data_IF_349476393927
#
_entry.id   IF_349476393927
#
_cell.length_a   1.000
_cell.length_b   1.000
_cell.length_c   1.000
_cell.angle_alpha   90.00
_cell.angle_beta   90.00
_cell.angle_gamma   90.00
#
_symmetry.space_group_name_H-M   'P 1'
#
loop_
_entity.id
_entity.type
_entity.pdbx_description
1 polymer ?
#
# COMPACT_ATOMS: atom_id res chain seq x y z
N UNK A 1 65.00 51.94 60.78
CA UNK A 1 64.90 50.25 60.41
C UNK A 1 63.51 50.52 59.79
N UNK A 2 63.31 50.36 58.60
CA UNK A 2 62.23 50.10 58.17
C UNK A 2 62.06 48.16 57.49
N UNK A 3 60.62 48.12 57.85
CA UNK A 3 60.51 46.83 57.77
C UNK A 3 59.43 46.75 56.81
N UNK A 4 59.72 45.93 55.77
CA UNK A 4 58.53 45.49 54.59
C UNK A 4 58.08 44.48 54.90
N UNK A 5 56.86 44.67 54.62
CA UNK A 5 55.78 43.51 54.78
C UNK A 5 55.37 43.28 52.90
N UNK A 6 55.69 41.83 53.42
CA UNK A 6 55.19 40.78 51.95
C UNK A 6 53.91 40.64 52.21
N UNK A 7 53.43 40.83 51.37
CA UNK A 7 52.00 40.70 51.29
C UNK A 7 52.16 39.46 50.31
N UNK A 8 51.57 38.13 50.97
CA UNK A 8 51.66 36.81 49.72
C UNK A 8 49.87 36.87 49.13
N UNK A 9 50.12 36.55 47.92
CA UNK A 9 48.43 36.98 47.11
C UNK A 9 48.53 35.17 46.77
N UNK A 10 47.56 34.52 47.98
CA UNK A 10 47.44 33.20 47.60
C UNK A 10 46.28 33.06 46.02
N UNK A 11 46.47 33.07 45.11
CA UNK A 11 45.53 32.42 43.91
C UNK A 11 44.83 31.29 44.25
N UNK A 12 43.52 31.25 44.80
CA UNK A 12 42.77 29.71 44.61
C UNK A 12 42.39 29.97 43.28
N UNK A 13 42.74 29.18 42.26
CA UNK A 13 42.17 28.88 40.75
C UNK A 13 40.88 27.53 41.22
N UNK A 14 40.07 27.89 41.16
CA UNK A 14 38.32 27.01 40.90
C UNK A 14 38.22 26.87 39.80
N UNK A 15 38.63 25.11 39.65
CA UNK A 15 38.73 24.47 38.70
C UNK A 15 36.92 23.55 38.27
N UNK A 16 36.65 24.58 37.32
CA UNK A 16 35.32 23.74 37.15
C UNK A 16 35.61 22.82 36.06
N UNK A 17 34.92 21.38 36.49
CA UNK A 17 35.08 20.13 35.70
C UNK A 17 34.17 20.45 34.92
N UNK A 18 33.29 20.93 33.71
CA UNK A 18 32.12 20.44 33.31
C UNK A 18 32.33 19.34 32.47
N UNK A 19 31.85 18.54 33.41
CA UNK A 19 30.98 17.18 32.61
C UNK A 19 29.81 17.45 32.08
N UNK A 20 30.66 16.78 30.59
CA UNK A 20 30.22 17.11 29.42
C UNK A 20 29.48 15.60 29.48
N UNK A 21 28.12 15.97 29.54
CA UNK A 21 27.13 14.79 29.58
C UNK A 21 26.93 14.60 27.79
N UNK A 22 27.79 13.73 27.63
CA UNK A 22 27.31 13.35 26.01
C UNK A 22 26.40 12.36 25.72
N UNK A 23 25.27 13.44 25.60
CA UNK A 23 23.97 12.56 25.30
C UNK A 23 24.33 11.69 23.67
N UNK A 24 24.57 10.86 23.88
CA UNK A 24 24.73 9.63 22.54
C UNK A 24 23.21 9.48 22.23
N UNK A 25 22.15 10.69 22.20
CA UNK A 25 21.08 9.93 20.98
C UNK A 25 21.75 9.51 20.07
N UNK A 26 21.63 8.10 19.92
CA UNK A 26 21.69 7.90 18.18
C UNK A 26 20.42 7.30 17.95
N UNK A 27 19.83 8.75 18.11
CA UNK A 27 18.11 8.93 17.20
C UNK A 27 17.97 8.86 16.03
N UNK A 28 18.71 7.80 15.22
CA UNK A 28 18.16 7.77 13.55
C UNK A 28 16.92 7.60 13.53
N UNK A 29 16.28 8.31 13.40
CA UNK A 29 14.58 8.14 13.39
C UNK A 29 14.24 7.19 12.70
N UNK A 30 13.10 6.27 13.34
CA UNK A 30 12.86 4.67 12.89
C UNK A 30 12.44 5.09 11.37
N UNK A 31 12.73 4.11 10.39
CA UNK A 31 12.84 4.09 8.91
C UNK A 31 11.11 4.14 9.02
N UNK A 32 10.65 4.94 8.01
CA UNK A 32 9.48 5.94 7.86
C UNK A 32 8.79 3.98 7.44
N UNK A 33 7.14 4.59 7.11
CA UNK A 33 6.29 3.52 6.81
C UNK A 33 5.69 4.08 5.69
N UNK A 34 4.86 3.39 4.80
CA UNK A 34 3.85 4.35 3.62
C UNK A 34 3.28 3.55 3.31
N UNK A 35 1.93 4.05 3.20
CA UNK A 35 0.60 3.59 2.91
C UNK A 35 0.47 3.70 1.40
N UNK A 36 -0.47 3.16 0.37
CA UNK A 36 -1.02 3.67 -0.79
C UNK A 36 -2.86 3.39 -0.45
N UNK A 37 -3.84 4.02 -0.79
CA UNK A 37 -4.65 4.51 -0.40
C UNK A 37 -5.47 4.03 -2.30
N UNK A 38 -6.35 2.62 -2.38
CA UNK A 38 -7.08 2.57 -3.59
C UNK A 38 -8.62 2.62 -3.22
N UNK A 39 -9.34 3.09 -4.06
CA UNK A 39 -11.19 3.33 -4.19
C UNK A 39 -11.72 2.14 -4.97
N UNK A 40 -11.79 0.76 -4.79
CA UNK A 40 -11.89 -0.32 -5.34
C UNK A 40 -12.76 -1.10 -5.25
N UNK A 41 -14.25 0.05 -4.20
CA UNK A 41 -15.74 -0.13 -4.22
C UNK A 41 -16.25 0.24 -5.27
N UNK A 42 -16.97 -0.58 -6.21
CA UNK A 42 -17.45 -0.16 -7.66
C UNK A 42 -19.07 0.50 -7.51
N UNK A 43 -19.59 1.06 -6.28
CA UNK A 43 -20.74 1.28 -6.34
C UNK A 43 -20.86 2.18 -5.22
N UNK A 44 -19.76 2.84 -4.90
CA UNK A 44 -19.58 3.68 -3.80
C UNK A 44 -19.52 4.71 -3.99
N UNK A 45 -19.76 6.14 -3.54
CA UNK A 45 -19.08 7.38 -4.11
C UNK A 45 -17.51 7.85 -3.89
N UNK A 46 -17.76 9.05 -4.71
CA UNK A 46 -16.29 9.62 -3.84
C UNK A 46 -16.13 9.63 -2.86
N UNK A 47 -14.85 8.76 -2.27
CA UNK A 47 -14.54 9.02 -0.82
C UNK A 47 -13.66 10.13 -0.41
N UNK A 48 -13.58 10.55 0.62
CA UNK A 48 -12.73 11.42 1.45
C UNK A 48 -11.94 10.46 2.43
N UNK A 49 -10.58 10.25 2.79
CA UNK A 49 -9.84 9.70 3.37
C UNK A 49 -9.10 9.93 4.58
N UNK A 50 -9.40 9.88 5.37
CA UNK A 50 -8.75 10.66 7.18
C UNK A 50 -8.29 9.27 8.07
N UNK A 51 -6.60 9.74 8.46
CA UNK A 51 -6.32 9.45 9.24
C UNK A 51 -5.72 10.02 10.45
N UNK A 52 -5.68 9.44 11.84
CA UNK A 52 -5.74 10.23 13.14
C UNK A 52 -5.96 11.67 12.66
N UNK A 53 -6.72 12.09 12.36
CA UNK A 53 -7.30 13.92 11.79
C UNK A 53 -6.83 14.05 10.41
N UNK A 54 -5.77 14.11 9.98
CA UNK A 54 -5.16 14.47 8.48
C UNK A 54 -5.99 13.83 7.46
N UNK A 55 -6.08 14.91 6.52
CA UNK A 55 -6.60 14.51 5.39
C UNK A 55 -5.75 13.86 4.56
N UNK A 56 -5.70 12.56 3.54
CA UNK A 56 -4.63 11.61 3.10
C UNK A 56 -5.57 11.45 1.48
N UNK A 57 -6.57 11.74 1.54
CA UNK A 57 -7.20 11.55 -0.08
C UNK A 57 -8.22 12.25 0.16
N UNK A 58 -9.01 13.55 -0.73
CA UNK A 58 -10.40 14.20 -0.92
C UNK A 58 -10.83 13.93 -2.41
N UNK A 59 -11.94 13.52 -2.43
CA UNK A 59 -12.56 12.92 -3.78
C UNK A 59 -12.24 11.98 -4.38
N UNK A 60 -11.66 11.19 -3.67
CA UNK A 60 -10.48 10.31 -4.69
C UNK A 60 -12.48 9.35 -5.25
N UNK A 61 -12.43 9.23 -6.51
CA UNK A 61 -12.97 8.67 -7.01
C UNK A 61 -13.13 6.99 -7.45
N UNK A 62 -13.85 6.20 -7.24
CA UNK A 62 -13.72 5.08 -8.12
C UNK A 62 -13.07 4.79 -8.74
N UNK A 63 -11.71 3.79 -8.73
CA UNK A 63 -11.23 3.47 -9.67
C UNK A 63 -10.01 4.20 -9.65
N UNK A 64 -9.50 5.41 -8.47
CA UNK A 64 -7.91 6.43 -7.96
C UNK A 64 -7.47 5.48 -7.50
N UNK A 65 -6.57 6.23 -6.82
CA UNK A 65 -5.27 6.00 -6.22
C UNK A 65 -4.98 6.60 -5.79
N UNK A 66 -3.87 6.84 -4.94
CA UNK A 66 -3.33 8.39 -3.78
C UNK A 66 -1.66 7.96 -4.52
N UNK A 67 -0.87 7.17 -4.59
CA UNK A 67 0.53 6.77 -4.59
C UNK A 67 0.97 6.31 -3.04
N UNK A 68 2.03 6.64 -2.73
CA UNK A 68 2.43 5.88 -1.19
C UNK A 68 2.65 7.17 -1.01
N UNK A 69 2.16 7.66 0.18
CA UNK A 69 2.10 8.49 1.18
C UNK A 69 3.26 8.11 2.54
N UNK A 70 4.22 8.80 2.92
CA UNK A 70 5.26 8.53 4.00
C UNK A 70 4.42 8.75 5.16
N UNK A 71 5.17 8.36 6.22
CA UNK A 71 4.38 8.29 7.46
C UNK A 71 5.50 8.04 8.60
N UNK A 72 5.03 8.14 9.91
CA UNK A 72 5.76 7.76 11.01
C UNK A 72 5.27 6.18 11.40
N UNK A 73 5.98 5.22 11.50
CA UNK A 73 5.38 3.74 12.49
C UNK A 73 4.64 4.00 13.59
N UNK A 74 3.14 4.16 13.45
CA UNK A 74 2.40 4.09 14.60
C UNK A 74 0.74 2.95 14.36
N UNK A 75 -0.32 3.55 15.55
CA UNK A 75 -1.60 3.38 14.99
C UNK A 75 -2.07 4.66 14.54
N UNK A 76 -2.58 4.01 13.31
CA UNK A 76 -3.58 4.93 12.92
C UNK A 76 -4.85 4.62 12.62
N UNK A 77 -5.88 5.56 13.28
CA UNK A 77 -7.80 5.36 12.72
C UNK A 77 -7.48 6.01 11.70
N UNK A 78 -7.88 4.57 10.70
CA UNK A 78 -8.39 5.15 9.26
C UNK A 78 -10.15 5.57 9.26
N UNK A 79 -10.71 6.40 8.72
CA UNK A 79 -11.95 6.67 8.18
C UNK A 79 -12.05 6.73 6.98
N UNK A 80 -13.05 6.39 6.03
CA UNK A 80 -13.35 6.32 4.72
C UNK A 80 -14.61 7.45 4.94
N UNK A 81 -14.74 8.38 4.62
CA UNK A 81 -15.76 8.84 4.41
C UNK A 81 -16.43 9.44 3.16
N UNK A 82 -18.24 9.13 2.78
CA UNK A 82 -18.38 10.18 1.75
C UNK A 82 -17.66 11.28 1.40
N UNK A 83 -17.43 12.17 0.33
CA UNK A 83 -16.88 12.64 0.36
C UNK A 83 -17.97 13.85 0.41
N UNK A 84 -17.23 15.03 1.72
CA UNK A 84 -17.85 16.50 1.73
C UNK A 84 -18.89 15.59 3.06
N UNK A 85 -18.53 14.93 3.51
CA UNK A 85 -19.77 14.34 4.87
C UNK A 85 -19.00 13.57 5.57
N UNK A 86 -19.25 13.95 6.90
CA UNK A 86 -19.24 12.92 8.56
C UNK A 86 -19.41 11.09 8.08
N UNK A 87 -19.89 10.81 7.28
CA UNK A 87 -20.78 9.59 7.29
C UNK A 87 -19.50 8.94 6.80
N UNK A 88 -19.32 8.33 7.92
CA UNK A 88 -17.91 6.98 7.95
C UNK A 88 -18.54 5.72 7.11
N UNK A 89 -17.99 4.95 6.02
CA UNK A 89 -17.86 4.36 5.42
C UNK A 89 -17.31 2.92 6.03
N UNK A 90 -15.74 3.23 6.58
CA UNK A 90 -15.48 2.23 7.31
C UNK A 90 -14.42 3.52 8.16
N UNK A 91 -14.52 2.83 9.25
CA UNK A 91 -13.77 3.22 10.84
C UNK A 91 -12.64 1.98 11.27
N UNK A 92 -11.79 1.57 10.98
CA UNK A 92 -10.76 0.78 11.60
C UNK A 92 -9.17 1.57 12.17
N UNK A 93 -9.05 0.46 12.90
CA UNK A 93 -7.24 0.82 13.64
C UNK A 93 -6.65 0.32 12.77
N UNK A 94 -5.46 0.65 12.30
CA UNK A 94 -4.62 0.27 11.64
C UNK A 94 -2.78 0.60 12.07
N UNK A 95 -2.08 -0.26 12.71
CA UNK A 95 -0.78 -0.04 12.73
C UNK A 95 0.24 -0.48 11.71
N UNK A 96 0.44 0.53 11.84
CA UNK A 96 1.90 0.78 10.40
C UNK A 96 3.26 0.67 10.80
N UNK A 97 4.02 -0.29 10.69
CA UNK A 97 5.45 -1.24 11.48
C UNK A 97 6.49 -0.22 10.36
N UNK A 98 7.94 0.29 10.83
CA UNK A 98 8.67 0.91 10.61
C UNK A 98 9.20 0.00 9.30
N UNK A 99 9.99 0.51 8.50
CA UNK A 99 10.16 0.09 6.97
C UNK A 99 9.76 -0.63 6.40
N UNK A 100 8.01 -0.78 5.96
CA UNK A 100 6.91 -1.58 6.08
C UNK A 100 6.12 -0.67 4.89
N UNK A 101 6.05 -0.92 3.83
CA UNK A 101 4.79 -0.58 3.11
C UNK A 101 3.87 -0.79 2.57
N UNK A 102 2.44 -0.68 2.67
CA UNK A 102 1.54 -1.02 2.55
C UNK A 102 0.27 -0.30 1.33
N UNK A 103 -0.53 -1.52 0.85
CA UNK A 103 -1.73 -0.98 0.41
C UNK A 103 -3.00 -1.10 0.76
N UNK A 104 -3.76 -0.20 0.76
CA UNK A 104 -5.13 0.01 1.48
C UNK A 104 -5.90 0.01 0.17
N UNK A 105 -7.19 -0.93 0.22
CA UNK A 105 -8.47 -0.74 -0.70
C UNK A 105 -9.65 -0.88 0.12
N UNK A 106 -10.66 -0.54 -0.20
CA UNK A 106 -11.66 0.42 -0.54
C UNK A 106 -12.74 -0.69 -1.22
N UNK A 107 -12.98 -1.82 -0.61
CA UNK A 107 -13.67 -2.83 -1.69
C UNK A 107 -14.74 -3.29 -1.27
N UNK A 108 -15.86 -3.94 -2.03
CA UNK A 108 -16.81 -4.84 -1.51
C UNK A 108 -18.24 -3.63 -2.34
N UNK A 109 -19.23 -3.84 -2.60
CA UNK A 109 -20.66 -3.31 -2.18
C UNK A 109 -20.97 -1.84 -1.65
N UNK A 110 -21.29 -0.66 -1.86
CA UNK A 110 -21.70 0.27 -1.05
C UNK A 110 -22.17 -0.16 0.53
N UNK A 111 -23.01 -1.29 0.49
CA UNK A 111 -24.11 -1.67 1.56
C UNK A 111 -22.49 -2.77 2.72
N UNK A 112 -21.30 -3.05 1.64
CA UNK A 112 -20.71 -4.25 2.43
C UNK A 112 -19.23 -3.96 2.19
N UNK A 113 -19.14 -2.55 1.90
CA UNK A 113 -18.04 -1.75 1.85
C UNK A 113 -16.89 -2.17 3.27
N UNK A 114 -15.64 -2.20 2.89
CA UNK A 114 -14.75 -2.77 3.93
C UNK A 114 -12.98 -2.14 3.17
N UNK A 115 -12.39 -1.76 4.67
CA UNK A 115 -10.75 -1.58 4.38
C UNK A 115 -10.19 -3.25 4.21
N UNK A 116 -9.57 -3.54 3.24
CA UNK A 116 -8.43 -4.31 3.07
C UNK A 116 -7.13 -3.68 3.00
N UNK A 117 -5.89 -3.93 4.14
CA UNK A 117 -5.01 -4.18 4.27
C UNK A 117 -3.84 -5.20 3.85
N UNK A 118 -2.59 -4.69 2.92
CA UNK A 118 -1.88 -5.61 2.64
C UNK A 118 -0.49 -5.16 2.71
N UNK A 119 0.06 -5.91 3.23
CA UNK A 119 1.59 -5.45 3.67
C UNK A 119 2.54 -5.79 1.94
N UNK A 120 3.05 -4.75 1.29
CA UNK A 120 3.77 -4.45 0.18
C UNK A 120 5.44 -5.12 0.21
N UNK A 121 5.48 -6.34 0.38
CA UNK A 121 7.05 -7.05 0.59
C UNK A 121 7.93 -7.01 -0.98
N UNK A 122 8.20 -5.59 -1.24
CA UNK A 122 8.54 -5.29 -2.10
C UNK A 122 10.29 -5.70 -2.33
N UNK A 123 10.99 -6.04 -3.58
CA UNK A 123 11.69 -6.71 -4.34
C UNK A 123 12.17 -5.94 -5.89
N UNK A 124 12.96 -6.22 -5.68
CA UNK A 124 14.05 -5.61 -7.45
C UNK A 124 13.51 -6.94 -7.87
N UNK A 125 13.07 -6.59 -9.08
CA UNK A 125 13.01 -7.92 -10.18
C UNK A 125 14.32 -8.53 -10.25
N UNK A 126 14.27 -9.56 -10.95
CA UNK A 126 15.61 -10.19 -11.67
C UNK A 126 15.45 -9.15 -13.14
N UNK A 127 16.60 -9.56 -14.09
CA UNK A 127 16.90 -9.11 -15.32
C UNK A 127 15.73 -9.43 -16.29
N UNK A 128 15.36 -8.13 -16.95
CA UNK A 128 13.96 -8.29 -18.41
C UNK A 128 12.79 -9.31 -17.41
N UNK A 129 12.99 -8.90 -16.11
CA UNK A 129 11.42 -9.09 -14.86
C UNK A 129 10.84 -7.96 -14.52
N UNK A 130 9.52 -8.20 -14.34
CA UNK A 130 8.43 -7.65 -13.33
C UNK A 130 8.21 -8.42 -12.12
N UNK A 131 7.58 -8.10 -11.27
CA UNK A 131 7.11 -8.94 -10.03
C UNK A 131 5.35 -8.41 -10.20
N UNK A 132 4.81 -8.91 -10.15
CA UNK A 132 3.29 -9.29 -10.30
C UNK A 132 2.40 -9.61 -8.69
N UNK A 133 1.58 -9.39 -8.38
CA UNK A 133 0.46 -9.72 -7.93
C UNK A 133 -1.35 -9.72 -8.44
N UNK A 134 -1.59 -10.44 -8.01
CA UNK A 134 -3.15 -10.65 -8.48
C UNK A 134 -4.11 -10.65 -7.08
N UNK A 135 -5.33 -9.68 -7.57
CA UNK A 135 -6.40 -9.61 -6.22
C UNK A 135 -7.87 -9.88 -6.60
N UNK A 136 -8.66 -10.74 -6.20
CA UNK A 136 -10.19 -10.52 -7.13
C UNK A 136 -10.73 -9.92 -5.60
N UNK A 137 -11.27 -8.45 -6.14
CA UNK A 137 -12.15 -7.44 -5.91
C UNK A 137 -13.41 -7.30 -6.01
N UNK A 138 -13.58 -8.00 -7.14
CA UNK A 138 -15.01 -8.38 -7.89
C UNK A 138 -16.10 -9.24 -6.76
N UNK A 139 -17.18 -8.33 -6.30
CA UNK A 139 -17.62 -8.96 -5.04
C UNK A 139 -18.92 -10.21 -5.61
N UNK A 140 -19.11 -10.04 -7.07
CA UNK A 140 -19.86 -11.31 -7.53
C UNK A 140 -19.24 -12.02 -8.88
N UNK A 141 -18.16 -11.85 -9.33
CA UNK A 141 -17.31 -12.73 -10.15
C UNK A 141 -17.23 -14.11 -9.45
N UNK A 142 -17.65 -15.56 -10.04
CA UNK A 142 -17.22 -16.49 -9.41
C UNK A 142 -15.90 -16.64 -9.16
N UNK A 143 -15.74 -18.03 -8.22
CA UNK A 143 -14.51 -18.56 -8.17
C UNK A 143 -13.95 -19.06 -9.63
N UNK A 144 -12.86 -18.18 -10.21
CA UNK A 144 -12.03 -17.97 -11.46
C UNK A 144 -10.69 -18.77 -11.75
N UNK A 145 -9.80 -18.99 -12.78
CA UNK A 145 -8.51 -19.33 -13.03
C UNK A 145 -8.18 -17.82 -13.40
N UNK A 146 -6.91 -17.17 -13.22
CA UNK A 146 -6.35 -15.91 -13.61
C UNK A 146 -4.83 -16.67 -14.52
N UNK A 147 -4.88 -15.75 -15.57
CA UNK A 147 -3.46 -16.10 -16.99
C UNK A 147 -3.40 -14.92 -16.97
N UNK A 148 -2.05 -14.28 -16.84
CA UNK A 148 -1.54 -13.29 -17.43
C UNK A 148 -0.44 -14.04 -19.11
N UNK A 149 -1.02 -14.01 -19.83
CA UNK A 149 -0.61 -14.31 -21.07
C UNK A 149 -0.40 -13.80 -22.31
N UNK A 150 1.15 -13.50 -23.12
CA UNK A 150 1.22 -12.83 -24.54
C UNK A 150 1.60 -14.03 -25.31
N UNK A 151 2.22 -13.91 -26.89
CA UNK A 151 2.63 -14.91 -27.59
C UNK A 151 3.83 -15.32 -26.85
N UNK A 152 5.13 -15.13 -25.98
CA UNK A 152 6.17 -15.99 -25.65
C UNK A 152 6.30 -16.48 -24.51
N UNK A 153 4.92 -16.05 -23.27
CA UNK A 153 5.36 -16.25 -21.90
C UNK A 153 3.79 -16.22 -21.39
N UNK A 154 3.33 -17.14 -20.29
CA UNK A 154 2.17 -17.41 -19.88
C UNK A 154 2.72 -17.45 -18.02
N UNK A 155 1.92 -16.27 -17.56
CA UNK A 155 1.66 -16.74 -15.89
C UNK A 155 0.28 -17.42 -15.52
N UNK A 156 -0.10 -18.51 -15.15
CA UNK A 156 -1.36 -19.03 -15.15
C UNK A 156 -1.01 -19.34 -12.98
N UNK A 157 -2.06 -18.62 -12.32
CA UNK A 157 -2.33 -19.11 -10.92
C UNK A 157 -2.68 -20.42 -11.02
N UNK A 158 -2.16 -21.32 -10.20
CA UNK A 158 -2.39 -22.68 -9.75
C UNK A 158 -3.71 -22.97 -9.65
N UNK A 159 -4.23 -21.81 -8.82
CA UNK A 159 -5.50 -22.14 -7.58
C UNK A 159 -6.13 -20.85 -8.66
N UNK A 160 -7.28 -21.40 -8.48
CA UNK A 160 -8.85 -19.96 -8.97
C UNK A 160 -8.77 -19.15 -7.41
N UNK A 161 -9.13 -18.02 -7.79
CA UNK A 161 -9.09 -17.02 -6.89
C UNK A 161 -10.60 -16.62 -6.87
N UNK A 162 -11.14 -15.95 -5.74
CA UNK A 162 -12.54 -15.87 -5.05
C UNK A 162 -12.24 -14.14 -4.59
N UNK A 163 -13.46 -13.69 -4.08
CA UNK A 163 -13.51 -12.63 -3.83
C UNK A 163 -12.54 -12.25 -2.23
N UNK A 164 -11.53 -11.18 -2.61
CA UNK A 164 -10.76 -11.31 -1.40
C UNK A 164 -9.92 -12.26 -0.36
N UNK A 165 -9.80 -13.51 -1.41
CA UNK A 165 -9.14 -14.56 -0.93
C UNK A 165 -7.82 -14.21 0.11
N UNK A 166 -6.61 -13.53 -0.45
CA UNK A 166 -5.54 -13.14 0.03
C UNK A 166 -6.07 -12.67 1.53
N UNK A 167 -7.41 -12.24 2.15
CA UNK A 167 -7.62 -12.02 3.69
C UNK A 167 -7.64 -13.43 4.16
N UNK A 168 -7.43 -13.87 3.77
CA UNK A 168 -7.33 -15.61 4.39
C UNK A 168 -6.20 -16.58 3.97
N UNK A 169 -5.99 -16.34 2.68
CA UNK A 169 -4.44 -16.94 2.77
C UNK A 169 -3.52 -15.84 1.87
N UNK A 170 -2.73 -15.36 2.69
CA UNK A 170 -1.39 -14.78 2.71
C UNK A 170 -1.03 -14.85 1.74
N UNK A 171 -0.55 -16.36 1.12
CA UNK A 171 0.72 -16.28 0.36
C UNK A 171 0.02 -16.30 -1.46
N UNK A 172 -1.17 -15.52 -1.18
CA UNK A 172 -2.17 -14.67 -2.76
C UNK A 172 -2.06 -13.11 -2.31
N UNK A 173 -1.47 -13.07 -1.29
CA UNK A 173 -0.46 -11.25 -1.34
C UNK A 173 1.12 -11.25 -2.20
N UNK A 174 1.52 -12.73 -1.94
CA UNK A 174 2.87 -12.93 -2.46
C UNK A 174 2.97 -12.15 -3.93
N UNK A 175 4.32 -11.23 -4.37
CA UNK A 175 4.54 -11.42 -5.73
C UNK A 175 5.27 -12.34 -6.49
N UNK A 176 5.30 -12.46 -7.48
CA UNK A 176 5.34 -13.57 -9.00
C UNK A 176 6.15 -13.37 -9.38
N UNK A 177 7.40 -12.92 -10.22
CA UNK A 177 8.06 -12.60 -11.63
C UNK A 177 7.60 -13.51 -12.98
N UNK A 178 7.48 -12.17 -13.72
CA UNK A 178 7.03 -12.76 -14.56
C UNK A 178 7.99 -11.63 -15.83
N UNK A 179 8.01 -12.27 -16.96
CA UNK A 179 9.19 -11.31 -18.06
C UNK A 179 8.54 -9.79 -18.14
N UNK A 180 8.64 -8.81 -18.55
CA UNK A 180 8.75 -7.35 -19.11
C UNK A 180 7.75 -7.75 -20.28
N UNK A 181 6.91 -7.32 -20.58
CA UNK A 181 5.94 -6.94 -21.38
C UNK A 181 4.66 -6.61 -21.64
N UNK A 182 3.83 -6.85 -22.57
CA UNK A 182 2.16 -6.62 -22.36
C UNK A 182 1.74 -7.63 -22.41
N UNK A 183 0.80 -7.96 -21.70
CA UNK A 183 -0.12 -9.11 -22.00
C UNK A 183 -1.52 -8.90 -21.88
N UNK A 184 -2.39 -10.20 -21.96
CA UNK A 184 -3.62 -9.96 -21.42
C UNK A 184 -3.92 -10.65 -20.44
N UNK A 185 -4.82 -10.01 -19.79
CA UNK A 185 -5.22 -11.62 -18.10
C UNK A 185 -6.57 -11.83 -18.92
N UNK A 186 -6.21 -12.95 -18.66
CA UNK A 186 -7.91 -14.11 -18.81
C UNK A 186 -8.07 -14.89 -17.50
N UNK A 187 -9.63 -13.63 -17.60
CA UNK A 187 -10.05 -14.70 -15.86
C UNK A 187 -11.00 -15.53 -16.90
N UNK A 188 -10.70 -16.96 -16.43
CA UNK A 188 -12.08 -18.09 -16.68
C UNK A 188 -12.84 -18.67 -15.21
N UNK A 189 -13.89 -18.51 -15.42
CA UNK A 189 -14.56 -18.49 -13.87
C UNK A 189 -14.96 -20.09 -14.16
N UNK A 190 -15.21 -20.77 -13.06
CA UNK A 190 -15.68 -22.32 -12.89
C UNK A 190 -17.28 -22.72 -12.98
N UNK A 191 -18.20 -21.82 -12.87
CA UNK A 191 -19.07 -21.79 -13.20
C UNK A 191 -19.69 -22.06 -14.65
N UNK A 192 -18.49 -21.79 -15.94
CA UNK A 192 -19.27 -22.38 -17.35
C UNK A 192 -19.67 -21.02 -17.65
N UNK A 193 -19.28 -19.96 -17.27
CA UNK A 193 -19.12 -18.47 -17.71
C UNK A 193 -18.41 -18.20 -18.87
N UNK A 194 -18.60 -17.17 -20.22
CA UNK A 194 -17.40 -17.24 -20.74
C UNK A 194 -16.50 -16.32 -20.06
N UNK A 195 -14.98 -16.79 -20.70
CA UNK A 195 -13.71 -16.51 -20.31
C UNK A 195 -13.90 -14.89 -20.64
N UNK A 196 -13.36 -13.86 -19.88
CA UNK A 196 -13.03 -12.60 -19.43
C UNK A 196 -11.94 -12.14 -19.93
N UNK A 197 -11.27 -11.05 -20.83
CA UNK A 197 -10.28 -10.54 -21.23
C UNK A 197 -10.03 -9.34 -20.92
N UNK A 198 -8.79 -9.06 -20.08
CA UNK A 198 -8.40 -7.64 -20.43
C UNK A 198 -6.68 -7.54 -21.01
N UNK A 199 -6.97 -6.80 -22.26
CA UNK A 199 -5.73 -6.84 -23.42
C UNK A 199 -5.07 -5.54 -22.27
N UNK A 200 -3.56 -5.72 -23.10
CA UNK A 200 -2.73 -4.29 -23.02
C UNK A 200 -2.36 -3.90 -21.78
N UNK A 201 -2.12 -4.49 -20.56
CA UNK A 201 -1.51 -4.87 -19.25
C UNK A 201 0.30 -4.90 -19.95
N UNK A 202 0.76 -3.79 -19.38
CA UNK A 202 1.97 -3.39 -19.63
C UNK A 202 2.94 -3.34 -18.43
N UNK A 203 3.74 -4.18 -18.23
CA UNK A 203 4.99 -4.51 -17.32
C UNK A 203 6.23 -4.25 -17.43
N UNK A 204 6.70 -3.03 -16.65
CA UNK A 204 7.95 -2.76 -17.59
C UNK A 204 8.82 -3.35 -16.31
N UNK A 205 10.10 -3.62 -17.14
CA UNK A 205 11.14 -4.30 -16.50
C UNK A 205 11.75 -3.52 -14.82
N UNK A 206 12.25 -4.27 -13.86
CA UNK A 206 12.46 -3.63 -12.50
C UNK A 206 11.66 -3.24 -11.89
N UNK A 207 9.96 -3.51 -12.33
CA UNK A 207 8.71 -2.77 -11.49
C UNK A 207 7.72 -3.93 -10.59
N UNK A 208 7.39 -3.51 -9.71
CA UNK A 208 6.06 -3.97 -9.23
C UNK A 208 4.89 -3.84 -9.18
N UNK A 209 3.84 -4.80 -9.22
CA UNK A 209 2.26 -4.33 -9.78
C UNK A 209 1.43 -5.28 -9.13
N UNK A 210 0.64 -4.39 -8.39
CA UNK A 210 0.05 -4.93 -8.20
C UNK A 210 -1.49 -5.01 -8.83
N UNK A 211 -1.90 -6.05 -9.35
CA UNK A 211 -3.16 -6.08 -10.68
C UNK A 211 -4.83 -6.52 -9.85
N UNK A 212 -5.48 -6.08 -10.24
CA UNK A 212 -6.98 -6.51 -9.22
C UNK A 212 -7.88 -6.41 -10.34
N UNK A 213 -8.94 -7.67 -10.10
CA UNK A 213 -9.81 -7.32 -10.33
C UNK A 213 -11.13 -6.58 -9.93
N UNK A 214 -12.03 -5.60 -10.58
CA UNK A 214 -12.75 -5.01 -9.69
C UNK A 214 -14.21 -4.98 -10.89
N UNK A 215 -15.05 -4.10 -9.77
CA UNK A 215 -16.44 -3.95 -10.64
C UNK A 215 -17.20 -5.33 -10.30
N UNK A 216 -19.03 -5.27 -10.95
CA UNK A 216 -19.24 -6.31 -11.06
C UNK A 216 -19.46 -7.03 -12.70
N UNK A 217 -19.77 -8.28 -12.23
CA UNK A 217 -19.60 -9.46 -13.47
C UNK A 217 -20.59 -8.97 -13.95
N UNK A 218 -22.20 -8.27 -13.52
CA UNK A 218 -22.89 -7.99 -14.65
C UNK A 218 -23.17 -6.40 -14.44
N UNK A 219 -21.83 -5.81 -14.11
CA UNK A 219 -22.28 -4.09 -14.32
C UNK A 219 -22.08 -4.30 -15.68
N UNK A 220 -22.51 -2.41 -15.67
CA UNK A 220 -22.75 -1.67 -16.33
C UNK A 220 -21.45 0.25 -16.38
N UNK A 221 -21.25 0.67 -17.31
CA UNK A 221 -20.79 1.42 -17.52
C UNK A 221 -19.22 1.70 -16.70
N UNK A 222 -18.91 2.30 -15.34
CA UNK A 222 -17.83 2.37 -14.70
C UNK A 222 -17.91 1.32 -13.40
N UNK A 223 -19.26 0.72 -13.51
CA UNK A 223 -19.49 -0.47 -12.18
C UNK A 223 -18.95 -1.62 -13.49
N UNK A 224 -19.02 -1.75 -14.61
CA UNK A 224 -18.70 -3.05 -15.41
C UNK A 224 -17.30 -3.72 -15.17
N UNK A 225 -17.05 -5.09 -14.78
CA UNK A 225 -16.06 -5.41 -14.39
C UNK A 225 -14.90 -5.36 -15.30
N UNK A 226 -14.04 -4.76 -14.72
CA UNK A 226 -12.66 -4.72 -15.06
C UNK A 226 -11.08 -4.57 -14.58
N UNK A 227 -10.28 -4.21 -14.96
CA UNK A 227 -9.40 -4.49 -14.14
C UNK A 227 -7.93 -3.06 -13.53
N UNK A 228 -8.04 -3.13 -12.25
CA UNK A 228 -7.06 -2.01 -12.34
C UNK A 228 -5.38 -2.23 -11.88
N UNK A 229 -4.92 -1.86 -12.03
CA UNK A 229 -3.48 -1.89 -11.93
C UNK A 229 -2.63 -0.79 -10.75
N UNK A 230 -2.05 -0.98 -10.22
CA UNK A 230 -1.19 0.02 -9.19
C UNK A 230 -0.07 -0.45 -9.35
N UNK A 231 1.20 0.65 -9.26
CA UNK A 231 3.10 0.55 -9.39
C UNK A 231 3.08 0.68 -7.87
N UNK A 232 3.61 -0.13 -7.63
CA UNK A 232 4.15 -0.57 -6.12
C UNK A 232 5.55 -0.37 -6.04
N UNK A 233 6.59 -0.35 -6.68
CA UNK A 233 7.65 0.29 -6.87
C UNK A 233 8.19 1.04 -8.03
N UNK A 234 8.62 1.99 -7.49
CA UNK A 234 9.61 3.40 -8.70
C UNK A 234 8.70 3.36 -9.74
N UNK A 235 8.78 4.92 -9.59
CA UNK A 235 8.77 5.89 -10.84
C UNK A 235 9.71 5.87 -12.08
#
# INVERSE_FOLDING_TARGET
>A
MKIKHYTFLVSVTLITAFASCKLSSSDTPPPATAFYIVHASPNAPNVDVIANGGIYAQNLAYTKDTGYFYVPPALYNLKVASTGTTNYLIDANLTFQSGKFYSLFAIDSLSKIKAVVVEDVLAVPGADSALIRFFQFSPNTPYAYAEFKNTTDSLKYSTGRTFNDQSTNSSFASFTPIKAGTYELKISPLDGSAVISFPGLVFANGRNYTIYLRGFKDGAGTQALGVGVIKNLGD
#
